data_IF_957455348033
#
_entry.id   IF_957455348033
#
_cell.length_a   1.000
_cell.length_b   1.000
_cell.length_c   1.000
_cell.angle_alpha   90.00
_cell.angle_beta   90.00
_cell.angle_gamma   90.00
#
_symmetry.space_group_name_H-M   'P 1'
#
loop_
_entity.id
_entity.type
_entity.pdbx_description
1 polymer ?
#
# COMPACT_ATOMS: atom_id res chain seq x y z
N UNK A 1 -5.73 -0.70 17.81
CA UNK A 1 -7.41 -0.84 17.73
C UNK A 1 -8.04 -0.18 16.29
N UNK A 2 -8.52 -1.18 15.67
CA UNK A 2 -9.68 -0.39 14.21
C UNK A 2 -10.62 0.51 14.91
N UNK A 3 -10.80 1.29 16.02
CA UNK A 3 -11.43 1.61 16.79
C UNK A 3 -12.59 2.81 16.02
N UNK A 4 -11.77 3.51 14.83
CA UNK A 4 -12.44 4.57 13.96
C UNK A 4 -13.79 3.70 12.74
N UNK A 5 -13.56 2.53 12.90
CA UNK A 5 -14.18 1.81 11.99
C UNK A 5 -14.57 0.24 12.45
N UNK A 6 -15.12 0.05 13.87
CA UNK A 6 -15.01 -0.87 14.68
C UNK A 6 -16.10 -2.26 14.27
N UNK A 7 -16.78 -1.75 13.38
CA UNK A 7 -17.70 -2.61 12.21
C UNK A 7 -17.39 -2.89 10.92
N UNK A 8 -16.35 -2.31 10.68
CA UNK A 8 -15.22 -1.95 9.50
C UNK A 8 -16.08 -0.69 8.18
N UNK A 9 -15.05 -0.28 7.67
CA UNK A 9 -15.74 0.84 6.66
C UNK A 9 -15.78 0.54 5.63
N UNK A 10 -17.23 0.73 4.77
CA UNK A 10 -17.84 0.24 3.18
C UNK A 10 -16.53 1.28 2.18
N UNK A 11 -16.40 2.38 2.73
CA UNK A 11 -15.84 2.93 1.35
C UNK A 11 -14.27 2.59 1.02
N UNK A 12 -13.92 2.67 0.20
CA UNK A 12 -12.84 2.53 -0.84
C UNK A 12 -11.71 3.50 0.20
N UNK A 13 -10.26 3.21 0.31
CA UNK A 13 -9.36 3.89 0.63
C UNK A 13 -9.27 4.25 -0.50
N UNK A 14 -8.30 6.20 0.33
CA UNK A 14 -8.62 7.19 -0.74
C UNK A 14 -6.55 7.07 -0.84
N UNK A 15 -6.49 7.16 -2.81
CA UNK A 15 -5.63 6.92 -3.28
C UNK A 15 -5.05 8.66 -3.13
N UNK A 16 -4.21 8.93 -2.07
CA UNK A 16 -3.24 10.07 -1.56
C UNK A 16 -1.99 10.32 -2.87
N UNK A 17 -1.44 9.21 -3.42
CA UNK A 17 -0.47 9.29 -4.48
C UNK A 17 -1.16 9.96 -5.85
N UNK A 18 -2.83 9.22 -5.97
CA UNK A 18 -3.15 10.12 -7.31
C UNK A 18 -3.81 11.33 -6.97
N UNK A 19 -4.07 11.55 -5.95
CA UNK A 19 -4.27 12.95 -5.65
C UNK A 19 -3.25 13.72 -5.76
N UNK A 20 -2.03 13.97 -5.14
CA UNK A 20 -0.94 14.34 -5.25
C UNK A 20 -0.21 14.80 -6.67
N UNK A 21 -0.74 13.52 -7.18
CA UNK A 21 -0.17 13.53 -8.72
C UNK A 21 -1.19 14.30 -9.91
N UNK A 22 -2.19 14.85 -9.03
CA UNK A 22 -2.96 15.94 -9.93
C UNK A 22 -2.33 16.88 -10.32
N UNK A 23 -1.76 17.42 -9.21
CA UNK A 23 -1.16 18.18 -8.87
C UNK A 23 -0.12 18.95 -9.88
N UNK A 24 0.27 17.67 -10.99
CA UNK A 24 1.61 17.41 -12.73
C UNK A 24 2.83 18.08 -12.01
N UNK A 25 3.24 18.77 -10.35
CA UNK A 25 4.52 19.36 -10.31
C UNK A 25 5.07 18.49 -9.77
N UNK A 26 4.63 17.29 -8.98
CA UNK A 26 4.96 16.40 -7.55
C UNK A 26 5.45 15.35 -7.76
N UNK A 27 6.66 15.21 -7.40
CA UNK A 27 6.88 13.62 -7.20
C UNK A 27 6.24 13.10 -5.80
N UNK A 28 5.81 11.64 -6.57
CA UNK A 28 5.17 10.89 -5.51
C UNK A 28 5.84 9.36 -5.51
N UNK A 29 5.88 8.98 -4.33
CA UNK A 29 6.49 7.46 -4.66
C UNK A 29 5.56 6.98 -3.17
N UNK A 30 5.52 5.70 -3.25
CA UNK A 30 4.95 4.67 -2.53
C UNK A 30 6.25 3.71 -1.66
N UNK A 31 6.53 3.62 -0.66
CA UNK A 31 7.67 2.79 -0.09
C UNK A 31 7.25 1.58 0.66
N UNK A 32 8.06 0.71 0.79
CA UNK A 32 8.16 -0.14 2.27
C UNK A 32 9.39 -0.83 2.42
N UNK A 33 10.02 -0.76 3.53
CA UNK A 33 11.55 -0.58 3.89
C UNK A 33 11.63 -1.52 4.10
N UNK A 34 10.63 -2.78 4.45
CA UNK A 34 10.75 -4.35 4.96
C UNK A 34 10.65 -5.19 3.76
N UNK A 35 9.72 -4.55 2.34
CA UNK A 35 9.35 -5.07 0.87
C UNK A 35 10.90 -5.26 0.66
N UNK A 36 11.27 -3.60 -0.19
CA UNK A 36 12.53 -3.21 -0.61
C UNK A 36 13.15 -2.10 -0.13
N UNK A 37 14.19 -2.42 -0.04
CA UNK A 37 15.04 -1.01 1.42
C UNK A 37 15.70 -0.64 -0.47
N UNK A 38 16.20 -0.81 -1.75
CA UNK A 38 16.57 -0.56 -2.09
C UNK A 38 15.81 0.73 -3.16
N UNK A 39 14.90 -0.02 -3.35
CA UNK A 39 13.64 0.89 -3.90
C UNK A 39 13.15 2.41 -2.85
N UNK A 40 12.89 2.12 -1.74
CA UNK A 40 13.22 3.49 -0.89
C UNK A 40 14.29 4.03 -0.75
N UNK A 41 15.47 3.57 -1.16
CA UNK A 41 16.85 4.80 -1.11
C UNK A 41 16.90 5.36 -2.74
N UNK A 42 16.53 4.67 -3.60
CA UNK A 42 16.49 5.09 -5.05
C UNK A 42 15.14 6.29 -4.85
N UNK A 43 13.86 6.31 -4.14
CA UNK A 43 12.67 6.84 -3.86
C UNK A 43 13.24 8.30 -3.60
N UNK A 44 14.26 8.25 -2.64
CA UNK A 44 14.36 9.00 -1.56
C UNK A 44 15.63 10.09 -2.35
N UNK A 45 16.08 9.36 -3.16
CA UNK A 45 17.65 9.91 -3.97
C UNK A 45 16.68 10.88 -5.20
N UNK A 46 15.46 10.53 -5.87
CA UNK A 46 14.83 10.87 -6.93
C UNK A 46 13.85 12.05 -6.66
N UNK A 47 13.38 11.60 -5.36
CA UNK A 47 12.28 13.18 -4.46
C UNK A 47 13.57 14.41 -4.22
N UNK A 48 14.88 14.16 -3.56
CA UNK A 48 16.23 14.68 -3.27
C UNK A 48 16.37 15.57 -4.61
N UNK A 49 16.16 15.07 -5.60
CA UNK A 49 16.57 15.60 -6.72
C UNK A 49 15.97 16.28 -7.49
N UNK A 50 14.56 16.29 -7.37
CA UNK A 50 13.14 16.62 -7.57
C UNK A 50 13.19 18.44 -7.61
N UNK A 51 12.86 18.82 -8.55
CA UNK A 51 12.86 20.50 -8.17
C UNK A 51 11.85 20.83 -8.23
N UNK A 52 10.84 20.28 -7.15
CA UNK A 52 9.39 20.52 -6.95
C UNK A 52 8.84 19.87 -5.40
N UNK A 53 7.93 20.14 -4.93
CA UNK A 53 7.37 19.15 -3.83
C UNK A 53 7.65 18.05 -4.18
N UNK A 54 7.96 17.40 -3.24
CA UNK A 54 7.93 15.73 -3.27
C UNK A 54 7.36 15.16 -1.80
N UNK A 55 6.60 13.85 -2.18
CA UNK A 55 5.78 13.17 -1.56
C UNK A 55 6.54 11.88 -1.40
N UNK A 56 6.99 11.39 0.07
CA UNK A 56 6.91 10.09 0.05
C UNK A 56 6.26 8.82 0.68
N UNK A 57 5.45 8.52 0.47
CA UNK A 57 4.15 7.75 0.90
C UNK A 57 4.74 6.30 1.74
N UNK A 58 5.17 6.30 3.13
CA UNK A 58 5.66 4.91 3.49
C UNK A 58 4.62 4.18 4.60
N UNK A 59 4.70 3.01 3.88
CA UNK A 59 4.05 1.68 4.78
C UNK A 59 4.68 1.74 5.89
N UNK A 60 3.92 1.70 7.24
CA UNK A 60 4.75 0.52 8.12
C UNK A 60 3.63 0.29 9.10
N UNK A 61 3.42 -0.91 9.81
CA UNK A 61 2.48 -1.60 10.30
C UNK A 61 2.59 -0.72 11.40
N UNK A 62 1.10 -0.80 12.27
CA UNK A 62 1.25 -0.05 13.81
C UNK A 62 1.33 -0.78 14.85
N UNK A 63 1.77 -0.31 15.92
CA UNK A 63 2.03 -0.78 17.17
C UNK A 63 1.00 -0.70 18.08
N UNK A 64 0.35 0.33 18.05
CA UNK A 64 -1.23 0.20 18.63
C UNK A 64 -2.37 -1.16 17.65
N UNK A 65 -1.97 -1.13 16.28
CA UNK A 65 -3.23 -2.47 15.97
C UNK A 65 -2.42 -3.58 15.98
N UNK A 66 -1.19 -3.69 16.36
CA UNK A 66 -0.58 -5.25 16.49
C UNK A 66 -0.04 -6.04 15.22
N UNK A 67 0.72 -6.69 15.51
CA UNK A 67 0.34 -8.02 13.95
C UNK A 67 0.51 -9.51 14.89
N UNK A 68 0.18 -10.47 14.64
CA UNK A 68 -0.08 -11.89 15.67
C UNK A 68 1.51 -11.93 15.50
N UNK A 69 2.15 -12.14 14.49
CA UNK A 69 3.75 -12.82 14.74
C UNK A 69 4.95 -11.47 15.52
N UNK A 70 4.39 -10.48 16.22
CA UNK A 70 4.77 -8.99 17.43
C UNK A 70 5.64 -8.73 16.15
N UNK A 71 5.47 -7.56 16.63
CA UNK A 71 6.32 -6.39 16.27
C UNK A 71 7.75 -6.21 16.21
N UNK A 72 8.55 -7.52 16.81
CA UNK A 72 9.42 -7.64 15.85
C UNK A 72 9.79 -8.45 14.85
N UNK A 73 8.52 -8.65 13.98
CA UNK A 73 8.55 -8.93 12.50
C UNK A 73 8.12 -8.12 11.71
N UNK A 74 8.10 -6.39 11.86
CA UNK A 74 7.65 -5.72 11.34
C UNK A 74 8.17 -5.57 9.61
N UNK A 75 9.46 -5.86 9.33
CA UNK A 75 10.20 -5.48 8.59
C UNK A 75 9.36 -7.06 7.41
N UNK A 76 9.06 -7.74 7.65
CA UNK A 76 8.56 -9.20 7.09
C UNK A 76 7.25 -8.94 6.72
N UNK A 77 6.05 -8.54 7.54
CA UNK A 77 4.81 -7.78 7.40
C UNK A 77 4.60 -6.80 6.66
N UNK A 78 5.91 -6.12 6.13
CA UNK A 78 5.69 -5.08 5.44
C UNK A 78 5.92 -5.78 3.80
N UNK A 79 6.97 -7.02 3.96
CA UNK A 79 6.89 -7.80 2.73
C UNK A 79 6.06 -8.17 2.57
N UNK A 80 5.13 -8.83 3.27
CA UNK A 80 3.80 -9.66 3.35
C UNK A 80 2.96 -8.53 2.17
N UNK A 81 2.97 -7.13 3.36
CA UNK A 81 2.02 -6.82 2.36
C UNK A 81 2.30 -6.21 0.93
N UNK A 82 3.46 -6.37 0.66
CA UNK A 82 3.26 -5.93 -0.69
C UNK A 82 3.32 -7.11 -1.50
N UNK A 83 3.92 -8.21 -0.92
CA UNK A 83 3.23 -9.39 -1.88
C UNK A 83 1.82 -10.26 -1.79
N UNK A 84 1.44 -9.35 -0.93
CA UNK A 84 -0.20 -9.78 -0.93
C UNK A 84 -1.13 -8.71 -1.83
N UNK A 85 -0.17 -7.36 -2.90
CA UNK A 85 -1.36 -6.66 -2.91
C UNK A 85 -1.70 -5.36 -2.55
N UNK A 86 -1.45 -5.58 -0.66
CA UNK A 86 -1.70 -4.66 0.15
C UNK A 86 -1.48 -3.27 0.05
N UNK A 87 -0.24 -3.06 -0.59
CA UNK A 87 0.76 -2.14 -0.93
C UNK A 87 1.52 -2.37 -1.90
N UNK A 88 1.46 -1.37 -3.08
CA UNK A 88 1.96 -1.50 -4.16
C UNK A 88 3.22 -0.50 -4.13
N UNK A 89 4.07 -0.50 -4.46
CA UNK A 89 5.47 0.12 -4.71
C UNK A 89 5.20 0.67 -6.05
N UNK A 90 5.56 2.01 -5.67
CA UNK A 90 5.77 2.45 -7.23
C UNK A 90 6.40 3.81 -6.81
N UNK A 91 7.06 4.46 -8.20
CA UNK A 91 7.56 5.79 -8.40
C UNK A 91 6.67 6.96 -9.46
N UNK A 92 6.60 7.87 -9.65
CA UNK A 92 5.91 8.75 -10.34
C UNK A 92 6.91 9.65 -9.75
N UNK A 93 7.44 10.34 -11.52
CA UNK A 93 8.59 11.44 -11.74
C UNK A 93 8.04 12.37 -12.71
N UNK A 94 7.19 13.70 -12.77
CA UNK A 94 6.45 14.02 -13.50
C UNK A 94 7.44 14.57 -14.46
N UNK A 95 8.99 14.99 -14.24
CA UNK A 95 9.40 15.37 -15.45
C UNK A 95 10.44 13.69 -16.65
N UNK A 96 9.94 12.90 -16.32
CA UNK A 96 10.33 11.92 -16.80
C UNK A 96 9.62 11.86 -17.99
N UNK A 97 9.93 10.93 -19.34
CA UNK A 97 9.80 10.67 -20.59
C UNK A 97 8.65 9.58 -20.05
N UNK A 98 8.74 8.85 -18.96
CA UNK A 98 8.09 8.25 -18.61
C UNK A 98 7.88 8.14 -17.07
N UNK A 99 7.16 8.55 -16.89
CA UNK A 99 6.78 9.56 -15.09
C UNK A 99 6.35 8.35 -14.28
N UNK A 100 5.61 7.31 -14.37
CA UNK A 100 5.57 6.35 -13.70
C UNK A 100 6.09 4.70 -13.98
N UNK A 101 6.24 4.61 -12.50
CA UNK A 101 7.47 2.94 -12.61
C UNK A 101 6.67 2.30 -11.52
N UNK A 102 6.53 1.34 -11.97
CA UNK A 102 5.40 0.40 -10.69
C UNK A 102 6.62 -0.76 -10.15
N UNK A 103 7.33 -0.33 -9.04
CA UNK A 103 8.28 -1.43 -8.82
C UNK A 103 7.93 -2.54 -7.62
N UNK A 104 6.29 -2.96 -7.54
CA UNK A 104 5.88 -3.88 -6.99
C UNK A 104 6.36 -5.24 -8.20
N UNK A 105 6.58 -6.23 -8.23
CA UNK A 105 5.93 -7.66 -8.72
C UNK A 105 4.58 -8.12 -8.71
N UNK A 106 3.88 -8.50 -9.08
CA UNK A 106 2.65 -9.34 -9.46
C UNK A 106 2.29 -9.76 -7.96
N UNK A 107 1.22 -9.62 -7.23
CA UNK A 107 1.39 -10.32 -6.25
C UNK A 107 0.96 -11.56 -5.64
N UNK A 108 1.37 -12.49 -4.73
CA UNK A 108 1.79 -13.91 -5.10
C UNK A 108 1.56 -14.76 -3.68
N UNK A 109 1.13 -13.66 -2.95
CA UNK A 109 0.34 -14.06 -1.31
C UNK A 109 -0.73 -13.92 -1.52
N UNK A 110 -1.69 -14.85 -1.01
CA UNK A 110 -3.21 -14.74 -0.71
C UNK A 110 -3.35 -12.97 0.36
N UNK A 111 -4.13 -12.40 -0.18
CA UNK A 111 -4.56 -11.34 0.31
C UNK A 111 -5.17 -11.79 1.57
N UNK A 112 -6.05 -12.82 1.64
CA UNK A 112 -7.09 -12.87 3.38
C UNK A 112 -6.07 -13.28 4.47
N UNK A 113 -5.00 -14.31 3.95
CA UNK A 113 -4.22 -14.81 4.32
C UNK A 113 -2.92 -13.68 5.17
N UNK A 114 -2.39 -12.77 4.34
CA UNK A 114 -2.44 -11.02 4.91
C UNK A 114 -3.06 -10.75 5.68
N UNK A 115 -4.23 -10.36 5.54
CA UNK A 115 -5.31 -9.66 6.55
C UNK A 115 -4.77 -10.61 7.70
N UNK A 116 -5.04 -11.98 7.79
CA UNK A 116 -5.36 -12.39 9.01
C UNK A 116 -4.34 -12.64 10.07
N UNK A 117 -2.96 -12.19 9.36
CA UNK A 117 -2.05 -12.03 9.98
C UNK A 117 -1.86 -10.35 11.15
N UNK A 118 -2.61 -9.16 10.55
CA UNK A 118 -3.24 -7.85 11.57
C UNK A 118 -4.08 -8.11 12.46
N UNK A 119 -3.79 -7.95 13.33
CA UNK A 119 -5.12 -8.27 14.53
C UNK A 119 -5.83 -7.27 14.42
N UNK A 120 -6.04 -6.13 13.75
CA UNK A 120 -7.08 -5.46 13.51
C UNK A 120 -8.22 -6.27 12.77
N UNK A 121 -7.47 -6.89 11.61
CA UNK A 121 -8.67 -7.60 10.76
C UNK A 121 -8.76 -8.81 11.03
N UNK A 122 -8.00 -9.45 12.40
CA UNK A 122 -8.52 -11.00 12.66
C UNK A 122 -9.61 -10.52 13.78
N UNK A 123 -9.70 -9.32 14.39
CA UNK A 123 -10.22 -9.04 15.72
C UNK A 123 -11.77 -8.62 15.03
N UNK A 124 -11.84 -7.89 13.59
CA UNK A 124 -13.02 -7.60 13.00
C UNK A 124 -13.80 -9.18 12.51
N UNK A 125 -13.10 -9.98 11.81
CA UNK A 125 -13.69 -11.54 11.54
C UNK A 125 -14.27 -12.53 13.09
N UNK A 126 -13.69 -11.84 14.08
CA UNK A 126 -14.11 -12.29 15.15
C UNK A 126 -15.21 -11.88 15.76
N UNK A 127 -15.45 -10.46 16.05
CA UNK A 127 -16.81 -9.56 15.65
C UNK A 127 -17.99 -9.53 15.53
N UNK A 128 -17.41 -9.16 13.82
CA UNK A 128 -18.68 -8.82 13.19
C UNK A 128 -18.34 -9.79 11.68
N UNK A 129 -18.32 -11.44 11.93
CA UNK A 129 -18.00 -12.56 11.12
C UNK A 129 -18.47 -12.13 9.39
N UNK A 130 -19.83 -11.97 9.61
CA UNK A 130 -20.73 -11.76 8.13
C UNK A 130 -20.32 -10.69 7.98
N UNK A 131 -20.04 -9.39 8.07
CA UNK A 131 -19.57 -8.40 8.01
C UNK A 131 -18.06 -7.93 7.55
N UNK A 132 -17.45 -9.00 8.33
CA UNK A 132 -15.70 -9.06 7.84
C UNK A 132 -15.36 -9.90 6.62
N UNK A 133 -16.23 -11.07 5.97
CA UNK A 133 -16.43 -11.72 4.66
C UNK A 133 -16.87 -10.39 3.25
N UNK A 134 -17.73 -10.08 3.86
CA UNK A 134 -17.91 -9.10 2.05
C UNK A 134 -16.73 -7.58 2.37
N UNK A 135 -16.28 -7.37 3.55
CA UNK A 135 -15.22 -6.19 3.86
C UNK A 135 -13.69 -6.62 3.30
N UNK A 136 -13.30 -8.04 3.19
CA UNK A 136 -12.39 -8.80 3.04
C UNK A 136 -12.44 -8.52 1.36
N UNK A 137 -13.70 -9.56 0.76
CA UNK A 137 -13.84 -9.55 -0.56
C UNK A 137 -13.51 -8.22 -1.23
N UNK A 138 -14.18 -7.29 -0.86
CA UNK A 138 -14.59 -5.88 -1.27
C UNK A 138 -13.03 -5.18 -1.10
N UNK A 139 -12.22 -5.46 -0.06
CA UNK A 139 -10.56 -4.94 0.25
C UNK A 139 -9.85 -5.60 -0.66
N UNK A 140 -9.89 -6.86 -1.43
CA UNK A 140 -8.76 -7.92 -1.76
C UNK A 140 -9.53 -7.38 -3.75
N UNK A 141 -10.84 -7.08 -4.10
CA UNK A 141 -10.96 -6.90 -5.41
C UNK A 141 -10.59 -5.00 -5.89
N UNK A 142 -10.77 -4.40 -4.82
CA UNK A 142 -9.97 -3.24 -4.49
C UNK A 142 -8.67 -2.91 -4.66
N UNK A 143 -8.23 -4.16 -3.88
CA UNK A 143 -6.06 -3.56 -4.15
C UNK A 143 -6.00 -4.13 -5.67
N UNK A 144 -6.98 -5.40 -5.85
CA UNK A 144 -6.26 -5.60 -7.26
C UNK A 144 -6.35 -5.07 -8.51
N UNK A 145 -7.43 -4.23 -8.09
CA UNK A 145 -7.73 -3.13 -9.29
C UNK A 145 -6.95 -2.01 -9.04
N UNK A 146 -6.64 -1.98 -8.22
CA UNK A 146 -5.77 -0.76 -7.50
C UNK A 146 -4.43 -0.89 -8.56
N UNK A 147 -3.96 -2.20 -7.96
CA UNK A 147 -2.30 -2.66 -9.07
C UNK A 147 -2.69 -2.51 -10.31
N UNK A 148 -3.64 -3.14 -11.03
CA UNK A 148 -3.86 -3.42 -12.40
C UNK A 148 -4.09 -1.62 -13.12
N UNK A 149 -4.52 -0.56 -12.19
CA UNK A 149 -4.62 1.02 -12.72
C UNK A 149 -3.45 1.29 -12.63
N UNK A 150 -1.88 1.13 -11.81
CA UNK A 150 -0.87 1.07 -11.77
C UNK A 150 -0.40 0.85 -12.85
N UNK A 151 -0.49 -0.46 -13.00
CA UNK A 151 0.29 -0.97 -14.12
C UNK A 151 0.12 -0.92 -15.68
N UNK A 152 -1.25 -0.43 -16.03
CA UNK A 152 -2.51 0.24 -17.25
C UNK A 152 -1.34 2.02 -17.36
N UNK A 153 -1.12 2.36 -16.50
CA UNK A 153 -0.48 3.90 -15.71
C UNK A 153 1.13 3.50 -16.82
N UNK A 154 1.97 2.60 -16.16
CA UNK A 154 2.91 2.20 -16.30
C UNK A 154 3.52 2.53 -18.23
N UNK A 155 2.25 1.32 -18.41
CA UNK A 155 2.19 1.18 -20.10
C UNK A 155 1.88 1.95 -21.00
N UNK A 156 0.84 3.03 -20.61
CA UNK A 156 0.43 3.91 -21.30
C UNK A 156 1.02 5.33 -21.29
N UNK A 157 2.32 5.41 -20.92
CA UNK A 157 2.70 6.71 -21.32
C UNK A 157 4.03 6.71 -22.04
#
# INVERSE_FOLDING_TARGET
MAQFASAGKRSRKKDLGAILRTYGNVYVAQVAMGADPNQLIRALKEAQAHKGPSVVIAYTPCVAHGIKAGMGNVQNEMKRAVDAGYWTLYRYNPNEERPMVVDSRQPSLDYEEFLAGEVRYASLHRTFPEHAEVLFRLAKEDAAARYEKYKAMEKNQ
#
